data_IF_821432216341
#
_entry.id   IF_821432216341
#
_cell.length_a   1.000
_cell.length_b   1.000
_cell.length_c   1.000
_cell.angle_alpha   90.00
_cell.angle_beta   90.00
_cell.angle_gamma   90.00
#
_symmetry.space_group_name_H-M   'P 1'
#
loop_
_entity.id
_entity.type
_entity.pdbx_description
1 polymer ?
#
# COMPACT_ATOMS: atom_id res chain seq x y z
N UNK A 1 -19.00 -20.58 0.62
CA UNK A 1 -17.85 -19.10 -0.08
C UNK A 1 -17.50 -19.17 -1.47
N UNK A 2 -17.20 -17.97 -1.89
CA UNK A 2 -17.01 -17.38 -3.83
C UNK A 2 -15.09 -18.30 -3.26
N UNK A 3 -14.91 -18.85 -4.91
CA UNK A 3 -13.49 -19.42 -5.07
C UNK A 3 -12.61 -18.13 -5.53
N UNK A 4 -11.54 -18.46 -5.31
CA UNK A 4 -10.19 -17.91 -5.17
C UNK A 4 -10.41 -17.18 -6.89
N UNK A 5 -10.76 -18.02 -7.95
CA UNK A 5 -11.18 -16.83 -9.01
C UNK A 5 -12.37 -16.08 -9.18
N UNK A 6 -13.07 -16.26 -8.53
CA UNK A 6 -14.42 -15.49 -8.32
C UNK A 6 -14.45 -14.27 -7.70
N UNK A 7 -13.11 -14.21 -6.45
CA UNK A 7 -12.67 -13.00 -5.65
C UNK A 7 -11.39 -12.27 -6.88
N UNK A 8 -10.49 -13.32 -7.55
CA UNK A 8 -10.20 -12.26 -8.28
C UNK A 8 -10.28 -11.57 -9.69
N UNK A 9 -11.50 -12.21 -10.25
CA UNK A 9 -12.77 -11.80 -11.11
C UNK A 9 -12.72 -10.32 -10.32
N UNK A 10 -13.72 -10.45 -9.43
CA UNK A 10 -14.00 -9.43 -9.06
C UNK A 10 -13.28 -7.80 -9.02
N UNK A 11 -11.92 -8.58 -8.46
CA UNK A 11 -11.03 -7.68 -7.51
C UNK A 11 -10.61 -6.92 -8.79
N UNK A 12 -10.63 -7.81 -9.88
CA UNK A 12 -9.57 -7.26 -11.63
C UNK A 12 -11.00 -6.27 -11.88
N UNK A 13 -12.15 -6.51 -11.54
CA UNK A 13 -12.69 -5.31 -12.31
C UNK A 13 -12.94 -3.90 -11.37
N UNK A 14 -12.34 -4.12 -10.52
CA UNK A 14 -12.25 -2.83 -9.64
C UNK A 14 -11.15 -1.38 -10.01
N UNK A 15 -11.38 -0.61 -10.10
CA UNK A 15 -10.05 0.45 -10.32
C UNK A 15 -9.27 0.70 -9.44
N UNK A 16 -8.07 0.09 -9.39
CA UNK A 16 -6.85 -0.23 -7.90
C UNK A 16 -6.75 0.94 -7.22
N UNK A 17 -6.87 2.28 -8.22
CA UNK A 17 -6.16 3.38 -7.31
C UNK A 17 -7.32 4.04 -6.34
N UNK A 18 -8.76 3.58 -7.02
CA UNK A 18 -10.02 4.28 -6.53
C UNK A 18 -9.87 3.55 -5.24
N UNK A 19 -9.88 2.20 -5.04
CA UNK A 19 -10.30 1.18 -4.17
C UNK A 19 -8.68 1.22 -2.71
N UNK A 20 -7.57 1.42 -3.55
CA UNK A 20 -6.54 1.93 -2.84
C UNK A 20 -6.67 3.56 -1.99
N UNK A 21 -7.34 4.06 -2.57
CA UNK A 21 -7.85 5.65 -1.60
C UNK A 21 -9.22 5.41 -0.96
N UNK A 22 -9.86 4.40 -1.25
CA UNK A 22 -10.97 3.54 -0.43
C UNK A 22 -10.69 3.20 1.17
N UNK A 23 -9.49 1.95 0.86
CA UNK A 23 -8.97 1.74 2.17
C UNK A 23 -8.46 2.52 2.78
N UNK A 24 -7.80 3.33 2.23
CA UNK A 24 -6.62 3.95 3.42
C UNK A 24 -7.99 5.37 4.35
N UNK A 25 -8.60 5.53 3.38
CA UNK A 25 -10.37 6.43 4.03
C UNK A 25 -10.44 5.80 5.14
N UNK A 26 -11.00 4.51 4.95
CA UNK A 26 -11.34 3.45 5.74
C UNK A 26 -10.63 2.91 7.05
N UNK A 27 -9.08 3.16 6.58
CA UNK A 27 -8.21 3.14 7.61
C UNK A 27 -7.68 3.78 8.77
N UNK A 28 -8.22 5.37 8.13
CA UNK A 28 -8.40 6.63 8.94
C UNK A 28 -9.62 6.65 10.28
N UNK A 29 -10.67 6.07 9.43
CA UNK A 29 -11.84 6.03 10.15
C UNK A 29 -11.76 4.96 11.41
N UNK A 30 -11.28 4.01 11.07
CA UNK A 30 -11.10 2.77 12.02
C UNK A 30 -10.05 3.23 12.82
N UNK A 31 -9.14 3.49 12.30
CA UNK A 31 -7.78 3.33 13.62
C UNK A 31 -7.74 5.29 13.43
N UNK A 32 -7.49 6.19 14.76
CA UNK A 32 -6.78 7.15 15.18
C UNK A 32 -5.46 7.23 15.55
N UNK A 33 -4.70 7.48 14.47
CA UNK A 33 -3.07 7.64 14.76
C UNK A 33 -3.34 8.28 16.57
N UNK A 34 -2.98 7.42 17.00
CA UNK A 34 -2.28 8.08 18.75
C UNK A 34 -1.32 8.31 18.82
N UNK A 35 -1.22 9.47 19.71
CA UNK A 35 0.12 10.81 19.76
C UNK A 35 1.17 9.86 19.99
N UNK A 36 2.72 9.46 19.22
CA UNK A 36 3.41 8.52 19.52
C UNK A 36 3.59 7.17 19.05
N UNK A 37 2.39 6.80 17.94
CA UNK A 37 2.54 5.67 17.23
C UNK A 37 3.51 5.74 16.04
N UNK A 38 4.30 4.65 16.09
CA UNK A 38 5.35 4.16 15.56
C UNK A 38 4.91 3.18 14.16
N UNK A 39 5.15 4.12 13.00
CA UNK A 39 4.62 3.78 11.68
C UNK A 39 5.59 3.20 11.20
N UNK A 40 6.00 1.65 10.79
CA UNK A 40 7.23 1.20 9.80
C UNK A 40 7.06 1.36 8.55
N UNK A 41 7.95 1.84 7.86
CA UNK A 41 7.74 1.96 6.78
C UNK A 41 9.14 1.01 6.02
N UNK A 42 8.50 0.23 4.97
CA UNK A 42 9.14 -1.23 4.32
C UNK A 42 9.06 -0.79 3.16
N UNK A 43 10.00 -1.79 2.16
CA UNK A 43 9.97 -2.10 0.57
C UNK A 43 9.74 -3.23 0.50
N UNK A 44 8.59 -3.24 -0.17
CA UNK A 44 8.71 -4.74 -0.14
C UNK A 44 8.20 -5.19 -2.00
N UNK A 45 8.93 -6.17 -2.69
CA UNK A 45 8.44 -6.30 -3.87
C UNK A 45 7.52 -7.96 -4.16
N UNK A 46 6.51 -7.75 -4.46
CA UNK A 46 5.86 -8.63 -4.71
C UNK A 46 6.03 -9.78 -5.53
N UNK A 47 6.00 -10.74 -5.08
CA UNK A 47 6.15 -12.38 -5.36
C UNK A 47 5.65 -12.67 -6.31
N UNK A 48 5.73 -12.99 -7.77
CA UNK A 48 4.79 -13.87 -8.87
C UNK A 48 4.17 -12.78 -9.97
N UNK A 49 4.57 -11.30 -9.39
CA UNK A 49 3.95 -10.20 -9.83
C UNK A 49 4.18 -9.68 -11.51
N UNK A 50 5.74 -10.75 -11.53
CA UNK A 50 6.22 -10.45 -13.06
C UNK A 50 5.52 -11.34 -14.15
N UNK A 51 4.58 -10.62 -15.10
CA UNK A 51 4.31 -11.29 -16.69
C UNK A 51 5.16 -11.31 -17.77
N UNK A 52 5.35 -11.99 -17.89
CA UNK A 52 6.26 -11.71 -18.84
C UNK A 52 5.47 -11.41 -20.66
N UNK A 53 4.25 -12.51 -20.40
CA UNK A 53 3.54 -12.07 -21.69
C UNK A 53 3.31 -10.81 -21.48
N UNK A 54 2.97 -10.06 -20.16
CA UNK A 54 3.12 -8.47 -20.95
C UNK A 54 4.07 -7.82 -21.01
N UNK A 55 4.98 -7.93 -20.56
CA UNK A 55 6.11 -7.62 -20.70
C UNK A 55 6.09 -6.26 -19.23
N UNK A 56 5.40 -7.11 -18.79
CA UNK A 56 5.43 -6.06 -17.04
C UNK A 56 6.32 -6.78 -16.25
N UNK A 57 7.60 -6.39 -15.61
CA UNK A 57 8.70 -6.54 -14.88
C UNK A 57 7.77 -6.80 -13.10
N UNK A 58 8.90 -7.10 -12.18
CA UNK A 58 8.05 -7.35 -10.64
C UNK A 58 7.59 -5.90 -10.07
N UNK A 59 6.27 -6.09 -9.28
CA UNK A 59 5.88 -4.72 -8.78
C UNK A 59 6.55 -4.35 -7.80
N UNK A 60 7.55 -3.63 -7.77
CA UNK A 60 7.65 -2.73 -6.20
C UNK A 60 6.79 -2.00 -5.74
N UNK A 61 6.88 -1.74 -3.99
CA UNK A 61 5.96 -0.98 -3.17
C UNK A 61 6.96 -0.48 -1.68
N UNK A 62 6.11 0.77 -1.49
CA UNK A 62 6.65 0.81 -0.12
C UNK A 62 5.45 0.71 0.59
N UNK A 63 5.61 0.76 1.92
CA UNK A 63 4.01 -0.54 2.81
C UNK A 63 4.21 0.72 4.13
N UNK A 64 3.45 1.65 4.79
CA UNK A 64 3.46 1.87 5.84
C UNK A 64 2.69 0.90 7.12
N UNK A 65 3.20 0.71 7.90
CA UNK A 65 3.02 -0.37 9.08
C UNK A 65 2.25 0.21 9.98
N UNK A 66 1.33 0.15 10.73
CA UNK A 66 1.44 0.94 12.14
C UNK A 66 1.80 -0.40 12.90
N UNK A 67 2.51 -0.17 13.72
CA UNK A 67 3.12 -1.60 14.51
C UNK A 67 2.48 -1.42 15.78
N UNK A 68 1.71 -0.83 16.87
CA UNK A 68 0.82 -0.88 17.42
C UNK A 68 0.04 -2.08 17.10
N UNK A 69 -0.53 -2.38 16.14
CA UNK A 69 -1.92 -3.00 15.28
C UNK A 69 -1.38 -3.65 14.24
N UNK A 70 -0.46 -3.98 14.15
CA UNK A 70 0.20 -5.01 12.92
C UNK A 70 -0.53 -4.75 11.69
N UNK A 71 -0.74 -3.97 11.32
CA UNK A 71 -1.92 -3.80 10.31
C UNK A 71 -1.43 -2.26 9.42
N UNK A 72 -1.26 -2.64 8.18
CA UNK A 72 -1.14 -1.76 7.12
C UNK A 72 -2.41 -0.28 6.99
N UNK A 73 -1.19 0.59 6.53
CA UNK A 73 -2.52 2.03 6.91
C UNK A 73 -2.33 2.79 5.27
N UNK A 74 -1.36 2.09 4.70
CA UNK A 74 -1.19 2.83 3.17
C UNK A 74 0.14 2.51 2.48
N UNK A 75 0.13 1.74 1.38
CA UNK A 75 0.96 1.09 0.06
C UNK A 75 1.06 2.37 -0.74
N UNK A 76 2.06 2.42 -1.58
CA UNK A 76 2.35 2.78 -2.87
C UNK A 76 3.37 2.29 -3.68
N UNK A 77 2.77 1.69 -4.41
CA UNK A 77 3.58 1.06 -6.25
C UNK A 77 5.15 2.12 -6.37
N UNK A 78 6.00 1.36 -6.69
CA UNK A 78 7.28 2.13 -7.08
C UNK A 78 7.58 1.42 -8.09
N UNK A 79 8.09 2.59 -9.11
CA UNK A 79 8.51 2.05 -10.39
C UNK A 79 9.78 0.59 -10.57
N UNK A 80 10.69 1.58 -9.60
CA UNK A 80 11.87 0.45 -9.36
C UNK A 80 12.54 0.30 -7.67
N UNK A 81 12.86 -0.49 -6.91
CA UNK A 81 13.57 -0.64 -5.98
C UNK A 81 14.28 1.26 -5.24
N UNK A 82 14.95 1.19 -6.59
CA UNK A 82 15.56 2.39 -5.69
C UNK A 82 15.01 3.71 -5.81
N UNK A 83 13.48 4.01 -6.11
CA UNK A 83 12.65 5.25 -6.44
C UNK A 83 11.54 5.12 -4.73
N UNK A 84 12.43 4.12 -4.00
CA UNK A 84 11.19 3.76 -2.80
C UNK A 84 11.39 5.52 -1.82
N UNK A 85 12.89 5.60 -1.95
CA UNK A 85 13.30 6.78 -1.28
C UNK A 85 12.41 8.56 -1.35
N UNK A 86 12.21 8.41 -2.70
CA UNK A 86 11.41 9.41 -3.12
C UNK A 86 9.76 8.90 -3.09
N UNK A 87 9.41 8.26 -2.87
CA UNK A 87 7.96 7.65 -2.61
C UNK A 87 7.56 7.50 -1.20
N UNK A 88 8.49 7.70 -0.21
CA UNK A 88 8.30 7.98 1.20
C UNK A 88 7.50 9.31 1.28
N UNK A 89 8.18 10.28 1.45
CA UNK A 89 7.58 11.54 1.42
C UNK A 89 5.73 11.50 0.71
N UNK A 90 5.65 10.90 -0.71
CA UNK A 90 4.44 11.24 -1.25
C UNK A 90 3.32 10.09 -0.28
N UNK A 91 3.21 8.82 0.10
CA UNK A 91 2.94 7.66 0.97
C UNK A 91 2.25 8.94 2.35
N UNK A 92 3.79 9.30 3.07
CA UNK A 92 3.04 10.50 4.27
C UNK A 92 2.10 11.21 4.16
N UNK A 93 2.27 11.88 2.92
CA UNK A 93 1.43 12.90 2.24
C UNK A 93 -0.59 13.05 2.54
N UNK A 94 -0.29 11.50 2.07
CA UNK A 94 -1.34 10.22 1.28
C UNK A 94 -2.39 10.06 2.60
N UNK A 95 -1.24 9.79 3.68
CA UNK A 95 -1.33 9.14 5.25
C UNK A 95 -2.01 10.35 5.97
N UNK A 96 -1.63 11.63 5.62
CA UNK A 96 -1.80 13.15 6.06
C UNK A 96 -0.96 12.83 7.77
N UNK A 97 0.38 12.43 7.82
CA UNK A 97 1.16 12.38 9.16
C UNK A 97 2.46 13.32 8.82
N UNK A 98 2.16 14.37 9.65
CA UNK A 98 3.00 15.17 9.57
C UNK A 98 4.28 14.41 10.14
N UNK A 99 5.51 14.88 9.37
CA UNK A 99 7.05 14.33 10.32
C UNK A 99 6.97 15.79 11.61
N UNK A 100 7.40 14.52 12.08
CA UNK A 100 7.64 15.76 13.26
C UNK A 100 9.05 15.89 13.83
N UNK A 101 9.84 17.10 13.20
CA UNK A 101 11.49 17.43 13.44
C UNK A 101 11.77 17.11 14.80
#
# INVERSE_FOLDING_TARGET
MPSADTLSRVMGMINPVALQRSFITWMKDCHTLTDGEVIAIDGETLRGSYDRSKGKGTIHMVNALATANGMSIGQLKVDSKSNEITAIPKLLDLLDVLDYD
#
